data_IF_351235306968
#
_entry.id   IF_351235306968
#
_cell.length_a   1.000
_cell.length_b   1.000
_cell.length_c   1.000
_cell.angle_alpha   90.00
_cell.angle_beta   90.00
_cell.angle_gamma   90.00
#
_symmetry.space_group_name_H-M   'P 1'
#
loop_
_entity.id
_entity.type
_entity.pdbx_description
1 polymer ?
#
# COMPACT_ATOMS: atom_id res chain seq x y z
N UNK A 1 -0.34 3.44 7.31
CA UNK A 1 -1.09 3.08 7.66
C UNK A 1 -0.59 1.67 7.73
N UNK A 2 -0.40 1.02 8.79
CA UNK A 2 0.27 -0.19 9.39
C UNK A 2 -0.61 -1.62 8.60
N UNK A 3 -0.01 -2.33 7.97
CA UNK A 3 -0.76 -3.61 7.78
C UNK A 3 0.04 -4.76 6.80
N UNK A 4 -0.43 -5.49 6.65
CA UNK A 4 0.24 -6.54 5.75
C UNK A 4 -0.08 -6.55 4.64
N UNK A 5 1.57 -7.09 4.13
CA UNK A 5 1.32 -7.14 2.73
C UNK A 5 0.99 -8.63 1.87
N UNK A 6 -0.20 -8.19 1.16
CA UNK A 6 -0.58 -9.84 1.47
C UNK A 6 -0.63 -10.48 -0.57
N UNK A 7 -0.27 -9.10 -1.34
CA UNK A 7 0.28 -9.87 -2.79
C UNK A 7 0.89 -8.53 -3.58
N UNK A 8 1.71 -8.72 -4.42
CA UNK A 8 2.52 -7.86 -4.97
C UNK A 8 2.79 -8.62 -6.48
N UNK A 9 2.33 -8.00 -7.56
CA UNK A 9 2.92 -7.83 -8.53
C UNK A 9 4.42 -7.61 -9.46
N UNK A 10 4.07 -8.44 -10.40
CA UNK A 10 5.46 -8.13 -11.01
C UNK A 10 5.76 -6.36 -10.96
N UNK A 11 7.04 -6.21 -10.95
CA UNK A 11 7.42 -4.90 -11.30
C UNK A 11 7.11 -4.64 -13.28
N UNK A 12 6.70 -3.59 -12.92
CA UNK A 12 6.37 -3.15 -14.91
C UNK A 12 7.04 -1.58 -14.41
N UNK A 13 6.63 -1.05 -15.74
CA UNK A 13 7.87 0.22 -16.61
C UNK A 13 6.45 1.24 -16.97
N UNK A 14 6.87 2.13 -16.25
CA UNK A 14 6.32 3.57 -17.38
C UNK A 14 6.84 3.89 -18.50
N UNK A 15 6.37 4.59 -19.90
CA UNK A 15 6.60 4.58 -21.14
C UNK A 15 8.39 6.06 -21.00
N UNK A 16 8.19 6.26 -19.65
CA UNK A 16 10.02 7.43 -18.86
C UNK A 16 11.13 6.15 -18.54
N UNK A 17 10.45 4.78 -18.45
CA UNK A 17 11.25 3.69 -17.56
C UNK A 17 11.32 4.19 -16.42
N UNK A 18 10.34 4.54 -15.52
CA UNK A 18 10.17 4.57 -14.30
C UNK A 18 9.48 3.03 -14.12
N UNK A 19 10.16 2.51 -12.63
CA UNK A 19 9.28 1.31 -12.27
C UNK A 19 8.23 1.65 -11.30
N UNK A 20 7.61 0.79 -11.44
CA UNK A 20 6.35 0.52 -10.67
C UNK A 20 5.74 -0.81 -9.91
N UNK A 21 4.85 -0.84 -9.55
CA UNK A 21 4.49 -1.83 -8.56
C UNK A 21 3.49 -1.80 -7.66
N UNK A 22 2.27 -3.03 -8.20
CA UNK A 22 1.41 -2.76 -7.52
C UNK A 22 1.30 -3.96 -6.21
N UNK A 23 0.90 -3.88 -4.63
CA UNK A 23 0.86 -4.66 -3.88
C UNK A 23 -1.09 -4.45 -3.62
N UNK A 24 -1.64 -5.42 -2.90
CA UNK A 24 -2.67 -5.50 -1.52
C UNK A 24 -2.17 -5.57 -0.61
N UNK A 25 -3.12 -4.67 0.43
CA UNK A 25 -2.49 -4.58 1.38
C UNK A 25 -4.23 -4.39 2.83
N UNK A 26 -3.59 -5.60 3.32
CA UNK A 26 -4.81 -5.59 4.30
C UNK A 26 -4.39 -4.94 5.79
N UNK A 27 -5.73 -3.87 6.78
CA UNK A 27 -5.06 -3.70 7.54
C UNK A 27 -6.01 -4.24 8.56
N UNK A 28 -6.30 -4.71 9.96
CA UNK A 28 -6.85 -5.03 10.76
C UNK A 28 -6.54 -4.44 11.94
N UNK A 29 -7.54 -3.60 12.37
CA UNK A 29 -7.28 -2.52 13.74
C UNK A 29 -8.16 -2.08 14.75
N UNK A 30 -8.31 -0.99 15.07
CA UNK A 30 -9.49 -0.58 15.83
C UNK A 30 -9.26 0.95 16.01
N UNK A 31 -10.12 1.95 15.69
CA UNK A 31 -9.96 3.75 15.49
C UNK A 31 -10.97 4.12 16.60
N UNK A 32 -10.78 5.37 17.47
CA UNK A 32 -12.17 5.55 18.27
C UNK A 32 -12.67 6.59 16.95
N UNK A 33 -13.65 6.47 17.50
CA UNK A 33 -15.05 7.18 16.83
C UNK A 33 -15.90 7.86 18.05
N UNK A 34 -15.49 9.34 18.04
CA UNK A 34 -16.41 9.85 19.38
C UNK A 34 -16.11 8.80 20.53
N UNK A 35 -15.10 8.86 21.31
CA UNK A 35 -15.04 7.92 21.96
C UNK A 35 -15.01 6.30 22.12
N UNK A 36 -16.10 6.20 21.36
CA UNK A 36 -16.00 4.68 20.56
C UNK A 36 -15.13 3.76 19.67
N UNK A 37 -14.27 2.54 20.32
CA UNK A 37 -13.88 1.70 19.99
C UNK A 37 -14.26 1.13 18.42
N UNK A 38 -13.95 1.00 17.13
CA UNK A 38 -14.62 0.87 15.97
C UNK A 38 -13.17 -0.19 15.50
N UNK A 39 -14.42 -1.70 15.22
CA UNK A 39 -13.14 -2.49 15.07
C UNK A 39 -13.21 -2.26 13.09
N UNK A 40 -11.85 -1.91 12.55
CA UNK A 40 -11.56 -2.15 11.26
C UNK A 40 -11.12 -3.31 10.51
N UNK A 41 -11.28 -3.64 9.37
CA UNK A 41 -11.31 -4.72 8.50
C UNK A 41 -10.95 -3.81 7.24
N UNK A 42 -9.83 -4.18 6.67
CA UNK A 42 -10.19 -3.19 5.38
C UNK A 42 -8.61 -3.69 4.32
N UNK A 43 -9.25 -4.07 2.96
CA UNK A 43 -8.06 -4.32 2.03
C UNK A 43 -8.17 -3.45 1.33
N UNK A 44 -6.81 -2.33 1.10
CA UNK A 44 -6.13 -1.01 0.22
C UNK A 44 -5.28 -1.69 -1.16
N UNK A 45 -5.97 -1.43 -2.41
CA UNK A 45 -5.12 -1.12 -3.56
C UNK A 45 -3.97 -0.32 -3.24
N UNK A 46 -2.63 -0.89 -3.48
CA UNK A 46 -1.11 0.44 -3.12
C UNK A 46 -0.73 0.07 -4.46
N UNK A 47 0.52 1.04 -4.32
CA UNK A 47 1.26 1.29 -5.68
C UNK A 47 2.74 1.34 -5.19
N UNK A 48 3.73 1.67 -5.98
CA UNK A 48 4.73 2.07 -5.26
C UNK A 48 5.95 2.50 -7.04
N UNK A 49 5.89 3.72 -6.70
CA UNK A 49 6.82 4.20 -8.04
C UNK A 49 8.17 4.66 -7.85
N UNK A 50 8.81 4.61 -8.79
CA UNK A 50 10.17 4.73 -8.99
C UNK A 50 11.23 4.11 -7.79
N UNK A 51 12.13 4.43 -6.67
CA UNK A 51 12.70 3.74 -6.11
C UNK A 51 12.60 2.87 -5.34
N UNK A 52 11.35 3.14 -4.27
CA UNK A 52 10.43 2.88 -3.01
C UNK A 52 9.89 1.36 -3.65
N UNK A 53 10.41 0.99 -5.08
CA UNK A 53 9.78 -0.54 -5.64
C UNK A 53 10.18 -1.64 -5.03
N UNK A 54 11.79 -1.41 -4.76
CA UNK A 54 13.23 -1.98 -4.15
C UNK A 54 12.44 -2.66 -3.11
N UNK A 55 11.87 -1.85 -2.31
CA UNK A 55 11.57 -1.93 -0.25
C UNK A 55 10.58 -3.18 -0.42
N UNK A 56 9.17 -2.92 -1.31
CA UNK A 56 8.20 -3.82 -1.68
C UNK A 56 8.55 -5.26 -2.25
N UNK A 57 8.94 -4.77 -3.37
CA UNK A 57 10.09 -6.11 -4.01
C UNK A 57 10.81 -6.95 -3.35
N UNK A 58 11.44 -7.09 -1.78
CA UNK A 58 11.91 -7.31 -1.20
C UNK A 58 11.57 -7.77 0.35
N UNK A 59 10.32 -7.12 0.42
CA UNK A 59 9.39 -7.45 1.81
C UNK A 59 8.63 -9.07 1.38
N UNK A 60 8.43 -9.99 2.19
CA UNK A 60 8.02 -11.09 2.32
C UNK A 60 6.61 -10.62 2.57
N UNK A 61 5.48 -11.89 1.43
CA UNK A 61 4.33 -12.26 1.90
C UNK A 61 3.61 -12.30 3.24
N UNK A 62 3.10 -11.60 3.80
CA UNK A 62 2.74 -11.79 5.05
C UNK A 62 3.39 -10.90 6.55
N UNK A 63 4.60 -10.45 5.70
CA UNK A 63 5.08 -9.53 7.17
C UNK A 63 4.52 -8.32 6.87
N UNK A 64 4.04 -7.78 8.38
CA UNK A 64 3.31 -6.42 8.72
C UNK A 64 4.63 -5.10 8.71
N UNK A 65 3.64 -4.18 8.38
CA UNK A 65 4.83 -3.31 7.99
C UNK A 65 3.82 -1.58 7.98
N UNK A 66 4.60 -0.72 8.65
CA UNK A 66 4.14 0.47 8.47
C UNK A 66 4.34 1.20 7.05
N UNK A 67 3.39 1.23 6.07
CA UNK A 67 3.07 1.86 5.16
C UNK A 67 3.25 3.43 4.92
N UNK A 68 3.73 4.83 4.48
CA UNK A 68 3.12 5.86 4.41
C UNK A 68 2.73 6.38 2.67
N UNK A 69 2.53 7.72 2.92
CA UNK A 69 2.08 7.81 1.51
C UNK A 69 0.97 8.77 1.25
N UNK A 70 -0.02 8.54 -0.16
CA UNK A 70 -1.07 8.94 -0.12
C UNK A 70 -2.02 8.75 -0.86
N UNK A 71 -3.66 9.00 -0.96
CA UNK A 71 -4.36 8.56 -1.73
C UNK A 71 -4.36 9.15 -2.83
N UNK A 72 -5.06 8.52 -4.35
CA UNK A 72 -5.34 9.14 -5.00
C UNK A 72 -6.01 8.03 -6.18
N UNK A 73 -7.43 8.92 -7.28
CA UNK A 73 -7.61 7.85 -8.24
C UNK A 73 -7.04 6.73 -8.77
N UNK A 74 -7.12 5.71 -9.21
CA UNK A 74 -6.75 5.08 -9.85
C UNK A 74 -6.10 5.66 -11.15
N UNK A 75 -7.34 6.29 -11.62
CA UNK A 75 -7.05 6.90 -13.33
C UNK A 75 -7.85 7.69 -13.41
N UNK A 76 -7.79 9.06 -14.07
CA UNK A 76 -8.43 9.66 -14.61
C UNK A 76 -9.73 9.56 -14.64
N UNK A 77 -10.69 8.27 -14.86
CA UNK A 77 -11.45 7.47 -15.81
C UNK A 77 -12.44 6.39 -14.02
N UNK A 78 -10.99 5.99 -13.58
CA UNK A 78 -11.02 5.43 -12.66
C UNK A 78 -11.31 5.66 -10.91
N UNK A 79 -12.39 6.59 -10.45
CA UNK A 79 -12.01 7.27 -9.08
C UNK A 79 -11.63 5.67 -7.74
N UNK A 80 -11.74 4.98 -8.00
CA UNK A 80 -11.43 3.91 -7.07
C UNK A 80 -9.92 4.57 -6.28
N UNK A 81 -10.03 4.59 -5.39
CA UNK A 81 -8.44 5.30 -4.69
C UNK A 81 -7.64 4.17 -4.64
N UNK A 82 -6.18 4.29 -4.62
CA UNK A 82 -5.40 3.51 -5.04
C UNK A 82 -4.23 4.18 -3.85
N UNK A 83 -3.63 3.27 -3.03
CA UNK A 83 -2.89 4.18 -2.13
C UNK A 83 -1.10 4.26 -2.84
N UNK A 84 -0.94 5.33 -2.54
CA UNK A 84 0.88 5.47 -3.46
C UNK A 84 1.31 5.54 -2.11
N UNK A 85 2.43 4.73 -2.08
CA UNK A 85 3.58 4.51 -1.40
C UNK A 85 4.66 5.11 -1.62
N UNK A 86 5.09 6.13 -0.35
CA UNK A 86 6.11 6.83 -0.49
C UNK A 86 7.67 6.46 0.48
N UNK A 87 6.35 5.27 1.53
CA UNK A 87 7.76 4.77 2.53
C UNK A 87 7.33 3.49 2.90
N UNK A 88 7.95 2.63 3.20
CA UNK A 88 7.70 1.11 4.10
C UNK A 88 8.36 1.24 5.20
N UNK A 89 8.57 1.17 6.87
CA UNK A 89 8.46 0.80 7.93
C UNK A 89 8.37 -0.84 7.90
N UNK A 90 9.52 -1.80 8.21
CA UNK A 90 8.88 -3.48 8.69
C UNK A 90 9.01 -3.17 9.98
N UNK A 91 7.28 -4.09 10.45
CA UNK A 91 7.28 -4.10 11.88
C UNK A 91 8.08 -5.10 12.17
N UNK A 92 9.14 -5.18 13.26
CA UNK A 92 9.89 -6.51 13.92
C UNK A 92 9.15 -7.37 14.80
#
# INVERSE_FOLDING_TARGET
LTAILVSKDAIRFTPAGIPVMHCQLEHSGQANEVGVARKIQMSVEAITIGPIQKDLERMDLGAEAVFEGFLAPKTLRNQRLVFHITHIQLKN
#
